data_IF_840418251985
#
_entry.id   IF_840418251985
#
_cell.length_a   1.000
_cell.length_b   1.000
_cell.length_c   1.000
_cell.angle_alpha   90.00
_cell.angle_beta   90.00
_cell.angle_gamma   90.00
#
_symmetry.space_group_name_H-M   'P 1'
#
loop_
_entity.id
_entity.type
_entity.pdbx_description
1 polymer ?
#
# COMPACT_ATOMS: atom_id res chain seq x y z
N UNK A 1 13.99 -7.53 -11.07
CA UNK A 1 12.76 -7.30 -11.16
C UNK A 1 12.06 -6.66 -10.10
N UNK A 2 11.35 -5.85 -10.63
CA UNK A 2 10.34 -4.59 -8.89
C UNK A 2 9.54 -5.38 -8.88
N UNK A 3 9.02 -5.33 -7.38
CA UNK A 3 7.54 -5.45 -6.78
C UNK A 3 6.89 -4.57 -5.82
N UNK A 4 5.74 -4.08 -6.38
CA UNK A 4 5.62 -2.53 -5.55
C UNK A 4 3.81 -3.60 -4.95
N UNK A 5 3.74 -2.89 -4.11
CA UNK A 5 2.57 -3.35 -2.66
C UNK A 5 2.01 -2.16 -2.40
N UNK A 6 0.91 -1.60 -2.94
CA UNK A 6 -0.24 -0.55 -2.71
C UNK A 6 -0.99 -0.84 -1.49
N UNK A 7 -1.58 -0.03 -0.73
CA UNK A 7 -2.17 -0.85 0.66
C UNK A 7 -3.16 0.88 0.57
N UNK A 8 -4.50 0.85 0.86
CA UNK A 8 -4.91 1.32 1.24
C UNK A 8 -5.06 1.79 2.80
N UNK A 9 -4.91 2.65 3.26
CA UNK A 9 -4.90 2.96 4.83
C UNK A 9 -6.79 2.43 4.83
N UNK A 10 -6.28 1.73 6.58
CA UNK A 10 -8.12 0.98 7.15
C UNK A 10 -8.62 2.24 7.46
N UNK A 11 -9.98 1.60 7.85
CA UNK A 11 -11.35 2.77 8.05
C UNK A 11 -10.95 3.36 9.09
N UNK A 12 -10.59 4.67 9.11
CA UNK A 12 -10.70 5.91 9.42
C UNK A 12 -12.33 6.27 10.07
N UNK A 13 -11.75 7.38 11.65
CA UNK A 13 -12.96 7.82 12.17
C UNK A 13 -13.02 9.43 12.14
N UNK A 14 -14.27 9.52 12.36
CA UNK A 14 -14.94 11.03 11.78
C UNK A 14 -15.47 11.41 13.34
N UNK A 15 -15.36 10.62 14.32
CA UNK A 15 -15.73 11.75 15.41
C UNK A 15 -15.53 12.32 16.26
N UNK A 16 -14.31 13.23 15.68
CA UNK A 16 -13.43 14.17 16.08
C UNK A 16 -13.56 15.11 14.98
N UNK A 17 -14.60 15.91 14.75
CA UNK A 17 -14.66 16.82 13.48
C UNK A 17 -13.60 18.12 13.93
N UNK A 18 -12.94 18.26 15.02
CA UNK A 18 -11.56 19.46 15.31
C UNK A 18 -10.22 19.09 14.80
N UNK A 19 -10.51 17.25 15.00
CA UNK A 19 -9.21 16.66 13.47
C UNK A 19 -8.92 17.46 12.54
N UNK A 20 -7.95 18.12 12.19
CA UNK A 20 -7.41 17.81 10.23
C UNK A 20 -7.37 16.46 10.10
N UNK A 21 -7.60 16.53 8.57
CA UNK A 21 -7.60 15.39 7.83
C UNK A 21 -6.43 14.65 7.88
N UNK A 22 -5.45 15.19 8.11
CA UNK A 22 -4.10 14.52 8.84
C UNK A 22 -4.16 13.26 9.72
N UNK A 23 -4.45 14.49 10.85
CA UNK A 23 -4.48 14.11 12.12
C UNK A 23 -5.88 12.58 12.88
N UNK A 24 -6.94 12.24 11.47
CA UNK A 24 -8.16 11.25 11.98
C UNK A 24 -6.62 10.15 12.45
N UNK A 25 -7.60 9.40 13.42
CA UNK A 25 -6.64 7.93 13.40
C UNK A 25 -7.96 6.90 12.62
N UNK A 26 -7.60 5.87 12.98
CA UNK A 26 -8.21 4.29 12.24
C UNK A 26 -9.57 4.51 13.93
N UNK A 27 -10.57 4.23 13.01
CA UNK A 27 -11.94 3.90 13.95
C UNK A 27 -11.78 2.06 14.49
N UNK A 28 -12.48 1.36 15.56
CA UNK A 28 -12.43 0.28 15.88
C UNK A 28 -12.50 -0.72 14.42
N UNK A 29 -13.43 -0.79 13.46
CA UNK A 29 -13.36 -1.35 12.29
C UNK A 29 -11.89 -1.31 11.56
N UNK A 30 -11.40 -0.54 11.05
CA UNK A 30 -10.16 -0.04 10.91
C UNK A 30 -8.60 -0.88 11.60
N UNK A 31 -9.02 -0.84 12.83
CA UNK A 31 -7.86 -1.29 13.46
C UNK A 31 -8.04 -2.86 13.76
N UNK A 32 -9.45 -3.48 13.86
CA UNK A 32 -9.37 -4.89 13.01
C UNK A 32 -9.39 -5.35 12.02
N UNK A 33 -10.03 -4.35 10.69
CA UNK A 33 -9.38 -4.67 9.97
C UNK A 33 -7.70 -4.76 8.96
N UNK A 34 -6.77 -4.53 9.61
CA UNK A 34 -5.73 -4.03 9.31
C UNK A 34 -4.81 -5.44 9.40
N UNK A 35 -4.97 -6.24 10.38
CA UNK A 35 -4.23 -7.69 10.59
C UNK A 35 -4.28 -8.66 9.91
N UNK A 36 -5.66 -8.99 9.50
CA UNK A 36 -5.81 -9.93 8.60
C UNK A 36 -4.80 -9.44 7.17
N UNK A 37 -4.75 -8.04 7.30
CA UNK A 37 -4.11 -8.43 5.44
C UNK A 37 -2.81 -8.29 5.77
N UNK A 38 -2.04 -8.06 6.99
CA UNK A 38 -0.28 -8.14 7.46
C UNK A 38 -0.10 -9.99 7.45
N UNK A 39 -1.38 -11.00 7.85
CA UNK A 39 -1.16 -12.32 8.03
C UNK A 39 -1.33 -12.52 6.61
N UNK A 40 -2.21 -11.85 5.48
CA UNK A 40 -2.46 -12.30 4.29
C UNK A 40 -1.01 -12.54 3.22
N UNK A 41 -0.27 -10.67 3.53
CA UNK A 41 1.09 -10.73 2.76
C UNK A 41 2.01 -11.43 3.55
N UNK A 42 2.00 -11.55 4.52
CA UNK A 42 3.11 -13.02 5.20
C UNK A 42 2.90 -14.18 4.43
N UNK A 43 1.65 -14.64 4.28
CA UNK A 43 1.78 -16.09 3.61
C UNK A 43 2.19 -15.77 1.91
N UNK A 44 1.54 -14.70 1.30
CA UNK A 44 2.10 -14.70 0.13
C UNK A 44 3.44 -14.51 -0.25
N UNK A 45 4.08 -13.44 0.81
CA UNK A 45 5.42 -12.97 0.89
C UNK A 45 6.25 -13.90 1.22
N UNK A 46 6.16 -13.89 2.64
CA UNK A 46 7.36 -14.42 3.39
C UNK A 46 7.41 -15.97 3.25
N UNK A 47 6.00 -16.64 3.27
CA UNK A 47 5.99 -18.49 3.48
C UNK A 47 5.95 -18.57 1.73
N UNK A 48 5.73 -17.85 0.82
CA UNK A 48 5.68 -18.12 -0.74
C UNK A 48 7.39 -18.19 -0.74
N UNK A 49 8.34 -17.50 0.23
CA UNK A 49 10.05 -17.54 -0.20
C UNK A 49 10.16 -16.59 -1.35
N UNK A 50 9.63 -15.21 -1.06
CA UNK A 50 9.74 -13.83 -1.58
C UNK A 50 10.67 -12.78 -0.81
N UNK A 51 10.78 -11.87 -1.39
CA UNK A 51 11.76 -10.95 -0.44
C UNK A 51 10.77 -9.94 0.43
N UNK A 52 10.79 -9.48 1.65
CA UNK A 52 9.84 -8.37 2.76
C UNK A 52 10.01 -7.48 1.74
N UNK A 53 8.96 -6.83 1.71
CA UNK A 53 9.35 -5.48 0.91
C UNK A 53 9.82 -4.51 2.01
N UNK A 54 10.12 -3.50 1.70
CA UNK A 54 10.56 -2.19 2.59
C UNK A 54 9.46 -1.20 2.50
N UNK A 55 8.69 -0.75 3.67
CA UNK A 55 7.54 -0.17 4.03
C UNK A 55 8.08 1.02 3.66
N UNK A 56 7.38 1.77 3.05
CA UNK A 56 7.42 3.79 3.44
C UNK A 56 5.78 3.99 3.65
N UNK A 57 5.24 4.65 4.52
CA UNK A 57 3.88 4.95 4.83
C UNK A 57 3.86 6.84 4.74
N UNK A 58 2.31 7.18 3.90
CA UNK A 58 2.05 9.13 4.76
C UNK A 58 1.97 8.93 5.70
N UNK A 59 2.67 10.12 6.31
CA UNK A 59 2.41 10.80 7.91
C UNK A 59 1.63 10.70 8.51
N UNK A 60 0.15 10.73 7.95
CA UNK A 60 -1.03 10.78 8.03
C UNK A 60 -1.51 9.45 9.27
N UNK A 61 -2.36 9.93 10.23
CA UNK A 61 -2.15 8.89 11.61
C UNK A 61 -2.89 7.29 10.97
N UNK A 62 -3.70 8.04 10.57
CA UNK A 62 -4.67 6.86 9.94
C UNK A 62 -3.80 5.33 9.18
N UNK A 63 -2.60 5.98 8.36
CA UNK A 63 -1.40 5.24 7.52
C UNK A 63 -0.58 4.79 8.26
N UNK A 64 -0.47 5.30 9.56
CA UNK A 64 0.56 5.04 10.22
C UNK A 64 -0.12 3.83 11.31
N UNK A 65 -0.81 3.86 11.57
CA UNK A 65 -1.68 3.00 12.33
C UNK A 65 -2.55 1.96 11.97
N UNK A 66 -2.55 1.48 10.51
CA UNK A 66 -2.55 0.75 9.54
C UNK A 66 -1.02 -0.38 9.18
N UNK A 67 -0.04 0.61 9.48
CA UNK A 67 1.42 0.13 9.18
C UNK A 67 1.02 -0.67 10.77
N UNK A 68 0.96 0.12 11.75
CA UNK A 68 1.00 -1.09 13.48
C UNK A 68 0.14 -2.25 13.13
N UNK A 69 -1.52 -2.07 12.83
CA UNK A 69 -2.28 -3.11 12.36
C UNK A 69 -1.51 -4.49 11.56
N UNK A 70 -0.93 -4.11 10.48
CA UNK A 70 -0.10 -4.89 9.89
C UNK A 70 1.13 -5.46 10.47
N UNK A 71 2.17 -4.84 11.13
CA UNK A 71 2.69 -5.37 12.25
C UNK A 71 2.53 -6.38 13.23
N UNK A 72 1.15 -6.27 13.75
CA UNK A 72 0.27 -7.38 14.58
C UNK A 72 0.11 -8.55 13.91
N UNK A 73 -0.58 -8.38 11.95
CA UNK A 73 -0.98 -9.67 11.48
C UNK A 73 0.90 -10.67 10.75
N UNK A 74 1.76 -9.75 10.75
CA UNK A 74 3.31 -10.00 10.71
C UNK A 74 3.91 -9.37 11.38
N UNK A 75 4.15 -9.94 12.48
CA UNK A 75 5.77 -9.55 13.38
C UNK A 75 6.49 -9.33 12.92
N UNK A 76 7.47 -9.76 11.82
CA UNK A 76 8.68 -9.16 10.65
C UNK A 76 8.88 -8.25 10.62
N UNK A 77 7.61 -7.29 10.18
CA UNK A 77 7.69 -6.00 9.73
C UNK A 77 7.98 -5.30 10.89
N UNK A 78 8.00 -5.21 11.67
CA UNK A 78 7.91 -4.78 13.06
C UNK A 78 9.76 -4.95 13.31
N UNK A 79 10.52 -5.57 12.64
CA UNK A 79 12.36 -5.50 12.41
C UNK A 79 12.74 -4.24 11.71
N UNK A 80 12.04 -3.82 10.48
CA UNK A 80 11.98 -2.82 10.18
C UNK A 80 11.87 -1.36 10.71
N UNK A 81 12.64 -0.46 10.36
CA UNK A 81 12.49 0.90 10.41
C UNK A 81 11.36 1.82 9.53
N UNK A 82 10.32 2.03 10.23
CA UNK A 82 9.35 2.50 9.42
C UNK A 82 9.24 4.04 8.96
N UNK A 83 9.26 3.99 7.64
CA UNK A 83 9.67 5.19 6.79
C UNK A 83 8.91 6.23 6.81
N UNK A 84 7.85 6.83 7.38
CA UNK A 84 7.16 7.65 7.03
C UNK A 84 7.70 9.17 5.98
N UNK A 85 6.96 9.23 4.99
CA UNK A 85 7.37 10.49 4.61
C UNK A 85 5.73 11.00 3.82
N UNK A 86 6.18 12.80 3.72
CA UNK A 86 4.98 13.49 3.71
C UNK A 86 4.46 13.70 2.35
N UNK A 87 5.65 12.91 1.06
CA UNK A 87 5.53 13.05 -0.08
C UNK A 87 3.83 12.09 -0.32
N UNK A 88 3.89 10.93 0.25
CA UNK A 88 3.26 9.68 0.40
C UNK A 88 1.63 10.38 1.31
N UNK A 89 1.80 11.84 1.70
CA UNK A 89 -0.07 12.45 2.05
C UNK A 89 0.22 13.72 0.84
N UNK A 90 -0.67 12.19 -0.06
CA UNK A 90 -1.18 12.95 -1.82
C UNK A 90 -2.24 12.57 -1.96
N UNK A 91 -3.57 12.91 -2.66
CA UNK A 91 -4.31 12.59 -3.30
C UNK A 91 -4.45 12.30 -4.90
N UNK A 92 -3.34 12.91 -5.61
CA UNK A 92 -2.68 12.63 -6.62
C UNK A 92 -1.89 11.28 -7.44
N UNK A 93 -2.50 11.06 -7.90
CA UNK A 93 -1.60 9.50 -8.45
C UNK A 93 -0.32 10.25 -9.17
N UNK A 94 -0.39 11.26 -9.83
CA UNK A 94 0.86 11.81 -10.34
C UNK A 94 2.06 11.83 -9.06
N UNK A 95 1.87 12.10 -8.06
CA UNK A 95 2.88 12.39 -6.87
C UNK A 95 3.33 10.92 -6.40
N UNK A 96 2.78 9.80 -6.90
CA UNK A 96 2.82 8.69 -6.33
C UNK A 96 3.84 7.99 -7.42
N UNK A 97 3.44 8.15 -8.99
CA UNK A 97 4.28 8.00 -9.46
C UNK A 97 5.82 8.48 -9.67
N UNK A 98 6.02 10.28 -9.31
CA UNK A 98 6.85 10.85 -9.24
C UNK A 98 7.63 10.32 -7.92
N UNK A 99 7.14 10.19 -6.70
CA UNK A 99 8.01 9.14 -5.72
C UNK A 99 8.56 8.12 -6.16
N UNK A 100 7.92 7.20 -6.86
CA UNK A 100 8.45 5.73 -6.75
C UNK A 100 9.18 5.45 -8.09
N UNK A 101 9.23 6.71 -8.75
CA UNK A 101 10.46 6.71 -10.14
C UNK A 101 11.84 7.38 -9.37
N UNK A 102 11.80 7.94 -8.17
CA UNK A 102 12.34 8.18 -7.19
C UNK A 102 13.18 7.31 -6.60
N UNK A 103 12.20 6.32 -6.17
CA UNK A 103 12.83 5.32 -5.51
C UNK A 103 14.37 4.83 -4.97
N UNK A 104 15.01 4.19 -4.12
CA UNK A 104 16.18 3.43 -4.20
C UNK A 104 15.83 2.11 -4.79
N UNK A 105 16.96 1.92 -6.35
CA UNK A 105 16.68 0.78 -6.59
C UNK A 105 17.29 -0.18 -6.28
N UNK A 106 17.92 -0.25 -5.28
CA UNK A 106 18.53 -1.45 -4.14
C UNK A 106 17.18 -1.55 -3.47
N UNK A 107 16.20 -1.83 -3.41
CA UNK A 107 14.97 -2.31 -3.27
C UNK A 107 14.35 -2.76 -4.30
N UNK A 108 14.75 -4.26 -4.31
CA UNK A 108 13.43 -4.97 -5.49
C UNK A 108 11.96 -4.87 -4.75
N UNK A 109 11.64 -4.52 -3.49
CA UNK A 109 10.22 -4.90 -3.38
C UNK A 109 10.19 -3.80 -2.11
N UNK A 110 8.92 -3.00 -2.40
CA UNK A 110 8.71 -1.83 -1.72
C UNK A 110 7.12 -1.54 -1.67
N UNK A 111 6.58 -1.31 -0.82
CA UNK A 111 4.77 -1.09 0.16
C UNK A 111 4.88 -0.20 0.19
N UNK A 112 3.53 0.62 -0.53
CA UNK A 112 3.20 2.10 0.01
C UNK A 112 1.82 2.04 0.63
N UNK A 113 1.97 2.80 1.85
CA UNK A 113 0.45 2.75 2.17
C UNK A 113 0.21 4.30 2.06
N UNK A 114 -1.11 4.34 1.85
CA UNK A 114 -1.89 6.20 1.09
C UNK A 114 -2.73 5.84 1.36
N UNK A 115 -3.62 6.82 0.48
CA UNK A 115 -5.15 7.34 0.38
C UNK A 115 -5.31 7.22 -1.24
N UNK A 116 -6.74 7.25 -1.18
CA UNK A 116 -7.38 7.30 -2.85
C UNK A 116 -7.89 8.89 -2.61
N UNK A 117 -8.11 9.14 -3.91
CA UNK A 117 -8.02 8.32 -5.18
C UNK A 117 -6.81 8.24 -5.68
N UNK A 118 -5.71 8.43 -5.30
CA UNK A 118 -4.37 8.37 -5.78
C UNK A 118 -4.02 7.12 -5.62
N UNK A 119 -4.57 6.14 -5.08
CA UNK A 119 -4.02 4.40 -4.72
C UNK A 119 -4.82 3.80 -6.01
N UNK A 120 -6.27 4.13 -6.11
CA UNK A 120 -7.21 3.27 -7.06
C UNK A 120 -6.73 3.79 -8.47
N UNK A 121 -6.54 5.43 -8.61
CA UNK A 121 -5.50 5.78 -10.01
C UNK A 121 -4.52 5.36 -10.43
N UNK A 122 -3.54 4.85 -9.63
CA UNK A 122 -2.15 4.36 -9.43
C UNK A 122 -2.46 3.00 -9.93
N UNK A 123 -3.42 2.37 -9.66
CA UNK A 123 -3.30 0.72 -9.61
C UNK A 123 -3.89 0.45 -11.07
N UNK A 124 -5.22 1.43 -11.61
CA UNK A 124 -5.98 1.18 -12.53
C UNK A 124 -4.65 1.61 -13.58
N UNK A 125 -3.45 2.97 -13.97
CA UNK A 125 -2.62 3.35 -14.40
C UNK A 125 -1.44 2.05 -14.72
N UNK A 126 -1.08 1.25 -13.57
CA UNK A 126 -0.27 0.26 -13.97
C UNK A 126 -0.43 -0.96 -14.50
N UNK A 127 -2.09 -1.16 -14.13
CA UNK A 127 -2.79 -2.10 -14.27
C UNK A 127 -4.09 -1.96 -15.09
N UNK A 128 -4.26 -1.65 -16.53
CA UNK A 128 -5.52 -0.95 -17.03
C UNK A 128 -6.83 -1.90 -16.84
N UNK A 129 -6.47 -3.55 -17.04
CA UNK A 129 -7.76 -4.41 -17.07
C UNK A 129 -8.36 -4.76 -15.51
N UNK A 130 -7.60 -4.64 -14.55
CA UNK A 130 -8.01 -3.81 -13.11
C UNK A 130 -9.89 -3.29 -13.05
N UNK A 131 -9.71 -2.20 -14.07
CA UNK A 131 -10.61 -1.32 -13.90
C UNK A 131 -11.45 -1.40 -12.15
N UNK A 132 -10.53 -0.85 -11.55
CA UNK A 132 -11.24 -0.44 -9.98
C UNK A 132 -12.26 0.80 -9.95
N UNK A 133 -13.02 0.74 -9.83
CA UNK A 133 -13.97 1.83 -9.10
C UNK A 133 -13.16 2.44 -7.63
N UNK A 134 -12.95 1.30 -7.32
CA UNK A 134 -12.44 2.12 -5.50
C UNK A 134 -11.68 0.77 -5.08
N UNK A 135 -10.55 1.19 -4.91
CA UNK A 135 -9.97 0.29 -4.23
C UNK A 135 -10.08 0.43 -2.23
N UNK A 136 -10.68 -0.67 -1.65
CA UNK A 136 -11.40 -0.71 -0.64
C UNK A 136 -10.51 -0.50 0.84
N UNK A 137 -10.78 0.36 1.73
CA UNK A 137 -10.10 0.52 3.05
C UNK A 137 -9.56 -0.78 3.93
N UNK A 138 -8.02 -0.43 4.05
CA UNK A 138 -7.28 -1.61 4.03
C UNK A 138 -7.06 -2.94 2.54
N UNK A 139 -7.78 -2.40 1.43
CA UNK A 139 -7.21 -3.17 0.18
C UNK A 139 -5.63 -3.26 -0.09
N UNK A 140 -5.07 -4.62 -0.28
CA UNK A 140 -4.12 -4.40 -0.72
C UNK A 140 -3.79 -5.04 -2.21
N UNK A 141 -2.83 -4.52 -2.91
CA UNK A 141 -2.53 -4.80 -4.49
C UNK A 141 -1.59 -5.26 -4.36
N UNK A 142 -0.63 -5.97 -5.31
CA UNK A 142 0.71 -6.37 -5.30
C UNK A 142 0.92 -6.94 -7.30
N UNK A 143 2.12 -5.43 -7.81
CA UNK A 143 2.44 -5.65 -8.62
C UNK A 143 3.69 -6.63 -9.21
N UNK A 144 4.31 -6.77 -10.28
CA UNK A 144 5.08 -6.86 -10.59
C UNK A 144 5.65 -6.32 -12.02
N UNK A 145 7.17 -5.94 -11.96
CA UNK A 145 7.54 -4.94 -13.11
C UNK A 145 8.91 -6.16 -13.72
N UNK A 146 8.77 -6.05 -15.24
CA UNK A 146 9.84 -7.05 -16.01
C UNK A 146 11.31 -5.96 -15.44
N UNK A 147 10.85 -4.88 -15.48
CA UNK A 147 12.36 -3.51 -15.48
C UNK A 147 12.92 -3.53 -13.76
N UNK A 148 14.33 -3.50 -14.03
CA UNK A 148 15.28 -3.22 -12.84
C UNK A 148 15.39 -2.16 -11.97
N UNK A 149 14.69 -1.41 -12.52
CA UNK A 149 14.30 -0.21 -12.56
C UNK A 149 13.32 0.91 -12.10
N UNK A 150 13.04 1.73 -10.59
CA UNK A 150 12.04 1.90 -9.99
C UNK A 150 11.13 3.17 -11.38
N UNK A 151 11.69 3.73 -12.02
CA UNK A 151 11.65 4.96 -12.60
C UNK A 151 11.11 4.35 -13.90
N UNK A 152 11.46 3.34 -14.71
CA UNK A 152 11.23 2.49 -15.98
C UNK A 152 10.08 1.70 -15.68
N UNK A 153 9.91 1.05 -14.35
CA UNK A 153 8.58 0.70 -13.96
C UNK A 153 7.24 1.49 -13.94
N UNK A 154 7.03 2.51 -13.52
CA UNK A 154 5.84 3.04 -13.27
C UNK A 154 5.81 4.32 -14.58
N UNK A 155 6.44 4.53 -15.32
CA UNK A 155 6.83 5.61 -16.30
C UNK A 155 5.63 5.71 -17.27
N UNK A 156 5.04 4.12 -17.64
CA UNK A 156 4.00 4.28 -18.88
C UNK A 156 3.11 3.27 -18.14
N UNK A 157 1.78 3.61 -18.79
CA UNK A 157 0.68 3.05 -18.39
C UNK A 157 0.42 1.38 -18.97
N UNK A 158 0.16 0.61 -18.33
CA UNK A 158 -0.30 -1.22 -18.24
C UNK A 158 1.66 -1.67 -18.33
N UNK A 159 2.27 -1.38 -17.27
CA UNK A 159 3.54 -1.75 -17.02
C UNK A 159 3.30 -2.55 -15.94
N UNK A 160 2.73 -2.77 -15.07
CA UNK A 160 2.16 -3.41 -14.08
C UNK A 160 1.44 -5.10 -14.32
N UNK A 161 1.79 -6.11 -14.07
CA UNK A 161 1.23 -6.92 -13.84
C UNK A 161 0.70 -7.64 -12.21
N UNK A 162 -0.62 -7.50 -12.11
CA UNK A 162 -1.14 -7.19 -10.87
C UNK A 162 -1.26 -9.42 -10.52
N UNK A 163 -0.64 -9.32 -9.63
CA UNK A 163 -0.62 -10.64 -8.60
C UNK A 163 -1.97 -10.83 -7.76
N UNK A 164 -1.98 -9.82 -6.81
CA UNK A 164 -3.04 -10.07 -5.90
C UNK A 164 -4.19 -8.51 -5.51
N UNK A 165 -5.13 -9.23 -5.47
CA UNK A 165 -6.22 -7.97 -5.39
C UNK A 165 -6.94 -8.78 -3.89
N UNK A 166 -6.57 -7.89 -2.15
CA UNK A 166 -7.07 -8.52 -1.17
C UNK A 166 -8.02 -7.30 -0.56
N UNK A 167 -8.75 -8.16 0.19
CA UNK A 167 -9.96 -6.78 0.76
C UNK A 167 -10.16 -7.45 2.14
N UNK A 168 -10.20 -7.02 3.19
CA UNK A 168 -10.44 -7.62 4.32
C UNK A 168 -12.10 -8.51 4.62
N UNK A 169 -12.55 -7.53 3.45
CA UNK A 169 -14.06 -8.01 3.53
C UNK A 169 -14.23 -9.45 2.66
N UNK A 170 -13.82 -9.59 1.55
CA UNK A 170 -13.90 -10.74 0.62
C UNK A 170 -12.85 -11.45 0.15
N UNK A 171 -11.12 -11.46 1.01
CA UNK A 171 -10.26 -12.11 0.95
C UNK A 171 -9.61 -11.48 -0.45
N UNK A 172 -8.81 -12.95 -0.66
CA UNK A 172 -7.89 -12.74 -2.14
C UNK A 172 -9.03 -12.66 -3.23
N UNK A 173 -9.36 -11.90 -4.22
CA UNK A 173 -9.75 -11.60 -5.59
C UNK A 173 -8.95 -12.35 -6.82
N UNK A 174 -7.49 -12.32 -6.69
CA UNK A 174 -6.67 -12.31 -7.86
C UNK A 174 -5.51 -14.08 -7.26
#
# INVERSE_FOLDING_TARGET
MKHLHLIRHAKSSWEHPELSDHQRPLNARGRQAAPPVGRAMQVEIEIGGRETPQFFASTAKRARETLDGLIIGWPLLGEQVPNYDDALYTFDKADLIDWIATADDGFDSIALIGQNPAMTELANFLCPTLALSNLPTAGWLWFSFDDDAWDASVQSRGRGRCHTLYTPKSGKLL
#
